data_IF_745970074440
#
_entry.id   IF_745970074440
#
_cell.length_a   1.000
_cell.length_b   1.000
_cell.length_c   1.000
_cell.angle_alpha   90.00
_cell.angle_beta   90.00
_cell.angle_gamma   90.00
#
_symmetry.space_group_name_H-M   'P 1'
#
loop_
_entity.id
_entity.type
_entity.pdbx_description
1 polymer ?
#
# COMPACT_ATOMS: atom_id res chain seq x y z
N UNK A 1 -2.19 -0.38 -20.12
CA UNK A 1 -1.74 -0.55 -19.29
C UNK A 1 -2.42 -0.23 -17.80
N UNK A 2 -2.67 -1.05 -16.74
CA UNK A 2 -3.68 -0.70 -15.72
C UNK A 2 -2.49 -1.00 -14.58
N UNK A 3 -2.10 0.25 -13.80
CA UNK A 3 -1.64 0.75 -12.63
C UNK A 3 -2.20 0.62 -11.66
N UNK A 4 -1.87 -0.71 -10.92
CA UNK A 4 -2.44 -0.80 -9.55
C UNK A 4 -1.53 -0.55 -8.21
N UNK A 5 -2.25 -0.54 -7.46
CA UNK A 5 -1.60 0.00 -5.77
C UNK A 5 -2.20 -1.46 -5.14
N UNK A 6 -1.30 -1.92 -4.38
CA UNK A 6 -0.96 -3.56 -3.58
C UNK A 6 -0.72 -3.39 -2.34
N UNK A 7 -1.23 -2.83 -1.17
CA UNK A 7 -1.30 -3.87 0.38
C UNK A 7 -0.79 -5.09 0.26
N UNK A 8 0.30 -5.45 0.80
CA UNK A 8 0.74 -6.83 1.26
C UNK A 8 1.38 -7.00 2.64
N UNK A 9 1.48 -7.91 3.07
CA UNK A 9 2.10 -8.34 4.39
C UNK A 9 3.00 -9.07 4.10
N UNK A 10 4.33 -9.08 4.91
CA UNK A 10 5.09 -9.66 4.51
C UNK A 10 6.41 -10.15 5.73
N UNK A 11 5.69 -11.37 6.17
CA UNK A 11 6.19 -11.86 7.32
C UNK A 11 5.90 -10.21 8.57
N UNK A 12 7.10 -10.17 9.15
CA UNK A 12 6.67 -8.56 10.15
C UNK A 12 6.14 -7.24 10.09
N UNK A 13 6.77 -7.33 8.68
CA UNK A 13 6.24 -6.00 8.37
C UNK A 13 5.04 -6.10 6.49
N UNK A 14 4.50 -4.87 6.16
CA UNK A 14 3.97 -4.51 5.47
C UNK A 14 4.63 -3.67 4.38
N UNK A 15 4.37 -3.62 3.12
CA UNK A 15 4.68 -3.26 2.42
C UNK A 15 3.65 -2.79 1.27
N UNK A 16 3.43 -1.62 0.52
CA UNK A 16 2.66 -1.21 -0.41
C UNK A 16 3.02 -1.28 -1.95
N UNK A 17 2.90 -2.01 -2.50
CA UNK A 17 3.32 -1.88 -4.03
C UNK A 17 2.27 -1.25 -4.86
N UNK A 18 3.24 -0.17 -6.11
CA UNK A 18 3.11 -0.18 -7.28
C UNK A 18 3.30 -0.94 -8.33
N UNK A 19 2.02 -1.65 -8.76
CA UNK A 19 2.38 -2.91 -9.98
C UNK A 19 1.38 -2.33 -11.14
N UNK A 20 2.29 -2.10 -12.58
CA UNK A 20 1.80 -2.29 -13.46
C UNK A 20 1.69 -3.33 -14.64
N UNK A 21 1.11 -3.76 -14.90
CA UNK A 21 0.27 -4.77 -16.17
C UNK A 21 0.87 -6.20 -14.88
N UNK A 22 0.92 -6.02 -14.12
CA UNK A 22 1.59 -7.32 -13.29
C UNK A 22 3.09 -7.58 -12.93
N UNK A 23 3.47 -6.16 -13.17
CA UNK A 23 4.72 -6.35 -12.74
C UNK A 23 5.50 -5.42 -11.61
N UNK A 24 5.48 -5.42 -10.74
CA UNK A 24 6.10 -4.19 -9.11
C UNK A 24 7.24 -3.10 -10.09
N UNK A 25 7.00 -2.17 -9.74
CA UNK A 25 7.34 -0.66 -10.10
C UNK A 25 8.25 -0.06 -9.12
N UNK A 26 7.15 -0.58 -7.98
CA UNK A 26 7.50 0.39 -6.68
C UNK A 26 7.21 -0.44 -5.63
N UNK A 27 7.94 -0.31 -4.18
CA UNK A 27 8.09 -1.14 -3.55
C UNK A 27 8.47 -0.04 -2.04
N UNK A 28 7.09 0.37 -1.34
CA UNK A 28 7.59 0.83 -0.39
C UNK A 28 6.73 0.53 1.34
N UNK A 29 7.78 0.52 2.07
CA UNK A 29 7.55 -0.12 2.97
C UNK A 29 6.45 0.46 4.07
N UNK A 30 5.03 0.02 4.10
CA UNK A 30 3.94 0.43 5.01
C UNK A 30 4.36 1.70 6.18
N UNK A 31 4.11 2.34 6.06
CA UNK A 31 4.08 3.52 7.48
C UNK A 31 2.71 4.28 7.43
N UNK A 32 2.32 4.89 8.79
CA UNK A 32 1.34 5.14 8.61
C UNK A 32 0.47 6.06 7.54
N UNK A 33 1.57 7.03 7.02
CA UNK A 33 1.43 8.34 5.78
C UNK A 33 1.57 7.43 4.50
N UNK A 34 2.02 6.29 4.15
CA UNK A 34 2.19 5.88 2.85
C UNK A 34 0.53 4.95 3.05
N UNK A 35 0.15 4.41 4.00
CA UNK A 35 -0.76 3.43 3.79
C UNK A 35 -2.14 4.39 4.28
N UNK A 36 -2.36 5.71 4.72
CA UNK A 36 -3.45 6.77 5.14
C UNK A 36 -3.67 7.35 3.33
N UNK A 37 -2.23 7.52 2.50
CA UNK A 37 -2.63 7.87 1.31
C UNK A 37 -2.83 6.93 0.45
N UNK A 38 -2.55 5.69 0.59
CA UNK A 38 -3.51 4.13 -0.26
C UNK A 38 -4.73 4.06 0.13
N UNK A 39 -5.04 4.53 1.44
CA UNK A 39 -6.62 4.38 1.69
C UNK A 39 -7.31 5.33 1.48
N UNK A 40 -7.07 6.80 1.14
CA UNK A 40 -8.15 7.66 1.33
C UNK A 40 -8.25 8.25 -0.36
N UNK A 41 -6.78 8.50 -0.78
CA UNK A 41 -6.49 9.44 -1.80
C UNK A 41 -6.73 8.59 -3.03
N UNK A 42 -5.77 7.89 -3.11
CA UNK A 42 -5.12 6.96 -4.32
C UNK A 42 -4.34 8.08 -5.42
N UNK A 43 -4.45 9.22 -5.04
CA UNK A 43 -4.22 10.18 -6.11
C UNK A 43 -2.52 10.53 -6.03
N UNK A 44 -2.38 10.28 -7.55
CA UNK A 44 -0.74 10.46 -7.33
C UNK A 44 -0.26 9.18 -7.81
N UNK A 45 -0.51 7.80 -7.56
CA UNK A 45 0.17 6.32 -7.52
C UNK A 45 1.24 6.72 -8.34
N UNK A 46 1.33 7.24 -9.72
CA UNK A 46 2.59 7.14 -10.39
C UNK A 46 3.76 8.49 -9.70
N UNK A 47 3.42 9.21 -8.86
CA UNK A 47 4.56 10.01 -7.88
C UNK A 47 5.07 9.40 -6.86
N UNK A 48 4.60 8.27 -6.60
CA UNK A 48 5.09 7.56 -5.67
C UNK A 48 6.37 6.37 -6.48
N UNK A 49 7.17 6.94 -5.32
CA UNK A 49 8.21 6.25 -5.51
C UNK A 49 9.07 5.88 -3.71
N UNK A 50 9.54 4.37 -4.63
CA UNK A 50 10.94 4.17 -3.51
C UNK A 50 12.49 4.41 -3.69
N UNK A 51 13.14 4.09 -2.87
CA UNK A 51 14.19 4.84 -2.56
C UNK A 51 15.31 3.68 -3.45
N UNK A 52 14.43 2.58 -3.33
CA UNK A 52 15.23 1.13 -3.58
C UNK A 52 14.92 0.83 -5.12
N UNK A 53 15.71 0.27 -6.11
CA UNK A 53 15.19 -0.78 -7.08
C UNK A 53 14.90 -2.15 -7.03
N UNK A 54 13.47 -2.36 -7.92
CA UNK A 54 12.92 -3.64 -8.01
C UNK A 54 13.42 -4.66 -8.92
N UNK A 55 13.96 -5.54 -8.33
CA UNK A 55 15.06 -6.44 -9.31
C UNK A 55 14.63 -7.77 -9.03
N UNK A 56 14.70 -8.64 -10.22
CA UNK A 56 14.76 -10.03 -10.37
C UNK A 56 13.42 -10.86 -9.35
N UNK A 57 13.05 -11.74 -8.73
CA UNK A 57 12.15 -12.30 -7.89
C UNK A 57 10.84 -10.97 -7.51
N UNK A 58 11.35 -9.89 -6.96
CA UNK A 58 10.54 -8.89 -6.52
C UNK A 58 10.28 -8.13 -7.48
N UNK A 59 10.11 -8.27 -8.84
CA UNK A 59 9.53 -7.45 -10.01
C UNK A 59 7.90 -8.30 -10.14
N UNK A 60 8.05 -9.47 -9.61
CA UNK A 60 6.60 -9.81 -8.84
C UNK A 60 6.06 -9.87 -8.08
N UNK A 61 4.43 -9.87 -7.76
CA UNK A 61 4.29 -9.23 -6.56
C UNK A 61 3.73 -10.42 -5.63
N UNK A 62 3.81 -11.18 -5.71
CA UNK A 62 3.69 -12.23 -4.86
C UNK A 62 4.65 -12.84 -3.71
N UNK A 63 5.79 -12.62 -3.97
CA UNK A 63 7.21 -12.56 -2.75
C UNK A 63 6.89 -11.46 -2.20
N UNK A 64 6.42 -10.45 -2.28
CA UNK A 64 6.33 -9.57 -1.34
C UNK A 64 4.95 -9.84 -0.23
N UNK A 65 4.76 -11.11 -0.64
CA UNK A 65 3.82 -12.07 0.72
C UNK A 65 2.11 -12.09 0.38
N UNK A 66 1.59 -11.61 1.53
CA UNK A 66 0.00 -12.00 1.36
C UNK A 66 -0.84 -10.24 1.02
N UNK A 67 -1.17 -10.87 0.29
CA UNK A 67 -2.51 -9.79 -0.56
C UNK A 67 -3.79 -9.37 0.68
N UNK A 68 -3.45 -8.13 0.85
CA UNK A 68 -4.28 -7.30 1.77
C UNK A 68 -5.49 -6.75 1.29
N UNK A 69 -5.17 -5.90 0.03
CA UNK A 69 -6.28 -5.16 -0.39
C UNK A 69 -5.01 -5.04 -1.92
N UNK A 70 -5.93 -4.86 -3.12
CA UNK A 70 -5.48 -3.79 -4.42
C UNK A 70 -6.64 -3.03 -4.90
N UNK A 71 -6.06 -1.89 -5.12
CA UNK A 71 -6.61 -0.48 -5.62
C UNK A 71 -6.03 -0.33 -7.09
N UNK A 72 -7.65 -0.62 -7.86
CA UNK A 72 -6.64 0.65 -9.28
C UNK A 72 -6.47 2.22 -9.50
N UNK A 73 -5.59 2.57 -9.65
CA UNK A 73 -4.90 3.61 -10.18
C UNK A 73 -6.50 5.17 -9.72
N UNK A 74 -7.86 4.70 -10.27
CA UNK A 74 -8.82 5.54 -9.80
C UNK A 74 -9.39 5.01 -8.63
N UNK A 75 -8.68 4.56 -7.83
CA UNK A 75 -9.21 4.26 -6.31
C UNK A 75 -10.36 3.11 -6.30
N UNK A 76 -10.20 2.68 -7.51
CA UNK A 76 -11.80 1.60 -7.29
C UNK A 76 -11.05 -0.06 -6.71
N UNK A 77 -11.63 -0.74 -5.92
CA UNK A 77 -11.10 -1.62 -5.04
C UNK A 77 -11.28 -2.65 -6.16
N UNK A 78 -10.32 -3.75 -6.42
CA UNK A 78 -10.39 -4.70 -7.14
C UNK A 78 -10.24 -6.11 -6.88
N UNK A 79 -9.60 -5.62 -5.58
CA UNK A 79 -9.34 -7.60 -4.23
C UNK A 79 -9.16 -6.87 -3.29
N UNK A 80 -9.74 -7.96 -2.20
CA UNK A 80 -9.34 -7.50 -1.15
C UNK A 80 -10.07 -8.80 0.19
N UNK A 81 -8.61 -9.34 0.85
CA UNK A 81 -8.82 -9.85 2.13
C UNK A 81 -9.88 -9.07 3.04
N UNK A 82 -11.01 -9.52 3.59
CA UNK A 82 -11.20 -8.36 4.79
C UNK A 82 -10.98 -8.51 5.92
N UNK A 83 -10.65 -9.96 6.54
CA UNK A 83 -10.26 -10.23 7.94
C UNK A 83 -8.55 -9.64 8.13
N UNK A 84 -7.94 -9.54 6.73
CA UNK A 84 -6.44 -9.09 6.90
C UNK A 84 -6.81 -7.54 6.80
N UNK A 85 -7.59 -7.04 6.18
CA UNK A 85 -7.84 -5.60 6.00
C UNK A 85 -8.05 -4.85 7.37
N UNK A 86 -9.17 -5.74 8.31
CA UNK A 86 -9.47 -5.00 9.39
C UNK A 86 -8.63 -5.12 10.47
N UNK A 87 -7.78 -6.28 10.21
CA UNK A 87 -6.88 -6.66 10.89
C UNK A 87 -5.67 -5.62 11.30
N UNK A 88 -5.21 -4.76 9.79
CA UNK A 88 -4.52 -3.90 9.32
C UNK A 88 -4.55 -2.58 9.68
N UNK A 89 -5.90 -2.34 9.71
CA UNK A 89 -6.67 -1.04 10.05
C UNK A 89 -6.18 -1.03 11.64
N UNK A 90 -6.90 -2.08 12.27
CA UNK A 90 -6.74 -2.22 14.01
C UNK A 90 -5.25 -1.88 14.37
N UNK A 91 -4.66 -2.22 13.43
CA UNK A 91 -2.51 -2.39 13.98
C UNK A 91 -2.40 -0.67 13.97
N UNK A 92 -2.63 -0.49 12.80
CA UNK A 92 -1.59 0.72 12.08
C UNK A 92 -2.60 1.88 12.18
N UNK A 93 -3.87 2.02 12.75
CA UNK A 93 -4.75 3.37 12.72
C UNK A 93 -5.41 3.32 14.73
N UNK A 94 -6.04 2.01 14.44
CA UNK A 94 -6.98 2.00 15.38
C UNK A 94 -6.36 1.82 16.84
N UNK A 95 -4.94 1.21 17.04
CA UNK A 95 -4.58 0.81 18.22
C UNK A 95 -4.29 2.05 18.68
N UNK A 96 -3.90 2.57 17.83
CA UNK A 96 -2.97 4.22 18.25
C UNK A 96 -4.13 5.72 18.43
N UNK A 97 -5.41 5.02 18.55
CA UNK A 97 -6.47 6.07 18.85
C UNK A 97 -6.99 7.10 18.06
N UNK A 98 -6.66 6.68 16.24
CA UNK A 98 -6.25 7.28 15.17
C UNK A 98 -7.09 6.31 14.45
N UNK A 99 -8.11 7.29 13.28
CA UNK A 99 -8.50 6.38 12.08
C UNK A 99 -8.19 7.09 10.66
N UNK A 100 -7.96 5.78 9.95
CA UNK A 100 -7.24 6.15 8.72
C UNK A 100 -7.44 7.10 7.58
N UNK A 101 -8.75 7.70 7.77
CA UNK A 101 -8.85 8.87 7.04
C UNK A 101 -8.68 10.17 7.74
N UNK A 102 -8.01 10.42 9.02
CA UNK A 102 -7.49 11.52 10.03
C UNK A 102 -6.64 12.22 9.41
N UNK A 103 -6.72 13.26 8.70
CA UNK A 103 -5.74 13.70 8.22
C UNK A 103 -4.15 13.99 8.63
N UNK A 104 -3.14 13.35 8.04
CA UNK A 104 -2.02 13.32 8.38
C UNK A 104 -1.19 14.83 8.39
N UNK A 105 -1.18 15.71 9.31
CA UNK A 105 -0.51 17.10 9.71
C UNK A 105 0.93 16.46 8.39
N UNK A 106 0.94 17.37 7.50
CA UNK A 106 2.25 17.52 7.16
C UNK A 106 3.55 18.06 8.09
N UNK A 107 4.35 17.57 8.91
CA UNK A 107 5.23 17.86 9.19
C UNK A 107 5.73 19.43 8.55
N UNK A 108 5.65 20.04 9.69
CA UNK A 108 6.14 21.70 8.68
C UNK A 108 7.39 21.47 8.12
N UNK A 109 7.59 22.54 6.99
CA UNK A 109 8.49 23.22 6.24
C UNK A 109 9.68 23.64 6.90
#
# INVERSE_FOLDING_TARGET
>A
MALTAEWRIFGEFDVVLVVEDGIVREAMTADPAILHDFLTSMSGLRSWRSDHAVEGEKERPEPWGALVISRAETGEIIDMDPQRFWTGIHIWFRSRGVDYDTPIAAAGA
#
